data_IF_398396699598
#
_entry.id   IF_398396699598
#
_cell.length_a   1.000
_cell.length_b   1.000
_cell.length_c   1.000
_cell.angle_alpha   90.00
_cell.angle_beta   90.00
_cell.angle_gamma   90.00
#
_symmetry.space_group_name_H-M   'P 1'
#
loop_
_entity.id
_entity.type
_entity.pdbx_description
1 polymer ?
#
# COMPACT_ATOMS: atom_id res chain seq x y z
N UNK A 1 -24.57 6.63 36.52
CA UNK A 1 -25.67 7.38 35.31
C UNK A 1 -25.67 6.71 34.02
N UNK A 2 -25.87 5.57 33.07
CA UNK A 2 -25.78 5.29 32.00
C UNK A 2 -26.36 6.50 31.25
N UNK A 3 -25.18 7.06 30.21
CA UNK A 3 -25.53 8.17 29.45
C UNK A 3 -25.77 7.61 28.14
N UNK A 4 -27.26 7.42 28.13
CA UNK A 4 -27.37 6.83 26.64
C UNK A 4 -26.58 7.41 25.07
N UNK A 5 -25.66 8.79 25.63
CA UNK A 5 -24.90 9.25 24.55
C UNK A 5 -23.89 8.26 24.06
N UNK A 6 -23.12 7.79 24.65
CA UNK A 6 -22.23 6.56 24.47
C UNK A 6 -22.34 5.45 24.76
N UNK A 7 -22.42 4.08 23.40
CA UNK A 7 -22.60 2.53 23.68
C UNK A 7 -21.50 1.97 23.09
N UNK A 8 -21.40 1.11 24.12
CA UNK A 8 -19.86 -0.15 23.13
C UNK A 8 -21.08 -1.30 23.25
N UNK A 9 -20.30 -2.34 22.30
CA UNK A 9 -21.17 -3.13 21.45
C UNK A 9 -20.08 -3.92 21.74
N UNK A 10 -20.98 -5.43 21.93
CA UNK A 10 -19.83 -6.97 21.20
C UNK A 10 -20.70 -7.35 20.04
N UNK A 11 -20.32 -8.23 19.64
CA UNK A 11 -20.84 -8.47 18.15
C UNK A 11 -22.37 -9.70 18.68
N UNK A 12 -22.19 -10.23 20.00
CA UNK A 12 -23.00 -11.18 20.42
C UNK A 12 -24.19 -9.91 20.72
N UNK A 13 -24.31 -8.58 21.25
CA UNK A 13 -25.11 -7.38 22.30
C UNK A 13 -26.06 -6.79 20.85
N UNK A 14 -25.90 -6.86 19.38
CA UNK A 14 -25.95 -6.41 18.34
C UNK A 14 -27.53 -6.86 18.47
N UNK A 15 -27.92 -7.95 18.36
CA UNK A 15 -29.20 -8.09 18.41
C UNK A 15 -30.51 -7.82 19.93
N UNK A 16 -29.76 -7.56 20.71
CA UNK A 16 -30.45 -6.54 22.34
C UNK A 16 -30.09 -5.35 21.70
N UNK A 17 -29.16 -4.56 21.37
CA UNK A 17 -29.11 -3.05 21.09
C UNK A 17 -30.37 -3.37 20.09
N UNK A 18 -30.79 -3.53 18.73
CA UNK A 18 -31.61 -3.66 18.48
C UNK A 18 -33.11 -3.32 18.88
N UNK A 19 -33.41 -4.24 20.00
CA UNK A 19 -34.50 -3.74 21.00
C UNK A 19 -34.13 -3.03 21.75
N UNK A 20 -33.29 -2.08 22.67
CA UNK A 20 -33.44 -1.69 23.56
C UNK A 20 -33.14 -0.28 22.89
N UNK A 21 -32.58 -0.02 22.26
CA UNK A 21 -32.58 1.75 21.18
C UNK A 21 -33.56 1.60 20.04
N UNK A 22 -34.71 2.09 20.96
CA UNK A 22 -36.25 2.10 20.40
C UNK A 22 -36.37 3.56 20.57
N UNK A 23 -37.17 3.99 19.92
CA UNK A 23 -38.55 5.04 20.24
C UNK A 23 -37.37 6.32 20.71
N UNK A 24 -37.76 6.92 21.84
CA UNK A 24 -36.87 8.27 22.63
C UNK A 24 -35.39 8.17 23.00
N UNK A 25 -34.89 6.73 23.16
CA UNK A 25 -33.41 6.47 23.02
C UNK A 25 -32.67 6.36 21.79
N UNK A 26 -32.95 6.59 20.72
CA UNK A 26 -32.44 6.57 19.48
C UNK A 26 -31.66 8.07 19.27
N UNK A 27 -32.95 9.38 19.96
CA UNK A 27 -32.06 10.90 18.99
C UNK A 27 -31.05 10.99 20.30
N UNK A 28 -30.87 10.24 21.55
CA UNK A 28 -30.11 10.39 22.98
C UNK A 28 -28.46 9.63 22.87
N UNK A 29 -28.56 9.16 21.73
CA UNK A 29 -27.46 8.36 20.89
C UNK A 29 -26.34 9.13 19.92
N UNK A 30 -25.12 9.61 20.53
CA UNK A 30 -24.28 10.35 19.55
C UNK A 30 -23.03 9.62 18.89
N UNK A 31 -22.48 8.42 20.18
CA UNK A 31 -21.49 7.83 19.30
C UNK A 31 -21.83 5.71 19.60
N UNK A 32 -21.68 5.17 18.27
CA UNK A 32 -21.57 3.76 19.24
C UNK A 32 -20.19 3.29 18.25
N UNK A 33 -19.83 1.85 19.54
CA UNK A 33 -18.35 1.23 19.04
C UNK A 33 -19.17 -0.06 19.54
N UNK A 34 -18.58 -0.50 17.90
CA UNK A 34 -19.04 -1.93 17.84
C UNK A 34 -17.71 -3.09 17.99
N UNK A 35 -17.01 -3.29 19.40
CA UNK A 35 -16.31 -4.21 19.35
C UNK A 35 -16.62 -5.39 19.62
N UNK A 36 -15.09 -6.34 18.30
CA UNK A 36 -15.30 -6.89 17.93
C UNK A 36 -14.00 -8.46 18.40
N UNK A 37 -14.61 -9.39 19.18
CA UNK A 37 -14.03 -10.09 19.74
C UNK A 37 -14.01 -11.32 19.04
N UNK A 38 -12.09 -11.26 18.66
CA UNK A 38 -12.01 -12.66 17.53
C UNK A 38 -11.21 -13.57 19.09
N UNK A 39 -11.31 -15.14 18.72
CA UNK A 39 -10.82 -16.26 19.28
C UNK A 39 -9.49 -15.75 20.03
N UNK A 40 -9.60 -16.11 21.36
CA UNK A 40 -8.32 -15.86 22.11
C UNK A 40 -7.22 -16.03 21.34
N UNK A 41 -6.32 -15.12 21.33
CA UNK A 41 -5.21 -15.10 20.48
C UNK A 41 -4.09 -15.40 21.70
N UNK A 42 -3.65 -16.70 21.86
CA UNK A 42 -2.43 -17.04 23.16
C UNK A 42 -0.73 -16.14 22.37
N UNK A 43 -0.61 -15.93 23.19
CA UNK A 43 1.06 -15.61 22.06
C UNK A 43 1.90 -16.58 22.16
N UNK A 44 1.31 -18.14 22.30
CA UNK A 44 2.30 -19.03 21.94
C UNK A 44 2.95 -19.53 20.01
N UNK A 45 2.14 -18.56 19.55
CA UNK A 45 2.47 -18.63 17.96
C UNK A 45 2.07 -17.23 17.76
N UNK A 46 2.05 -15.91 18.13
CA UNK A 46 1.83 -14.68 17.70
C UNK A 46 3.14 -13.96 16.75
N UNK A 47 4.30 -14.71 16.73
CA UNK A 47 5.70 -14.93 15.81
C UNK A 47 5.16 -15.86 13.80
N UNK A 48 3.88 -16.23 14.12
CA UNK A 48 3.36 -17.19 12.61
C UNK A 48 2.66 -16.30 12.35
N UNK A 49 1.90 -16.57 11.17
CA UNK A 49 1.44 -16.19 10.75
C UNK A 49 -0.24 -16.83 10.86
N UNK A 50 -0.86 -16.70 10.80
CA UNK A 50 -2.45 -16.89 11.13
C UNK A 50 -2.56 -17.99 9.83
N UNK A 51 -3.11 -19.14 10.23
CA UNK A 51 -3.75 -20.21 9.29
C UNK A 51 -4.69 -19.81 8.29
N UNK A 52 -4.82 -20.44 7.17
CA UNK A 52 -6.12 -20.33 6.36
C UNK A 52 -7.45 -20.77 7.11
N UNK A 53 -7.41 -21.75 8.13
CA UNK A 53 -8.58 -21.57 8.94
C UNK A 53 -8.97 -20.74 9.50
N UNK A 54 -7.78 -19.95 10.72
CA UNK A 54 -8.03 -19.13 11.66
C UNK A 54 -8.67 -17.60 10.91
N UNK A 55 -7.69 -17.32 9.77
CA UNK A 55 -8.30 -16.33 8.69
C UNK A 55 -9.79 -16.43 8.48
N UNK A 56 -10.22 -17.17 7.82
CA UNK A 56 -11.75 -17.81 7.47
C UNK A 56 -12.49 -17.67 8.67
N UNK A 57 -12.30 -18.28 9.39
CA UNK A 57 -13.38 -17.62 11.46
C UNK A 57 -13.34 -16.44 11.85
N UNK A 58 -12.24 -15.71 11.92
CA UNK A 58 -12.09 -14.00 12.22
C UNK A 58 -12.56 -12.97 10.96
N UNK A 59 -12.95 -13.37 9.52
CA UNK A 59 -13.66 -12.88 8.46
C UNK A 59 -14.72 -13.17 8.22
N UNK A 60 -15.26 -14.44 8.62
CA UNK A 60 -16.12 -14.42 8.64
C UNK A 60 -16.96 -13.65 10.36
N UNK A 61 -16.33 -13.74 11.78
CA UNK A 61 -17.26 -13.30 12.35
C UNK A 61 -16.92 -11.55 12.21
N UNK A 62 -16.08 -11.37 11.64
CA UNK A 62 -15.80 -9.77 11.08
C UNK A 62 -17.13 -9.23 10.66
N UNK A 63 -17.06 -10.18 9.42
CA UNK A 63 -18.25 -9.67 8.14
C UNK A 63 -19.64 -9.90 8.97
N UNK A 64 -19.88 -11.07 9.41
CA UNK A 64 -21.25 -11.21 9.90
C UNK A 64 -21.72 -10.12 11.32
N UNK A 65 -20.68 -9.95 12.09
CA UNK A 65 -20.86 -8.76 12.73
C UNK A 65 -21.00 -7.51 12.35
N UNK A 66 -20.09 -6.75 11.55
CA UNK A 66 -20.87 -6.06 11.08
C UNK A 66 -22.25 -5.48 9.79
N UNK A 67 -22.10 -6.78 8.75
CA UNK A 67 -23.96 -6.81 8.73
C UNK A 67 -24.85 -6.57 9.52
N UNK A 68 -24.52 -7.53 10.47
CA UNK A 68 -25.74 -7.79 11.43
C UNK A 68 -25.80 -6.39 12.14
N UNK A 69 -25.07 -5.58 12.63
CA UNK A 69 -24.74 -4.49 13.19
C UNK A 69 -25.63 -3.00 12.69
N UNK A 70 -25.04 -3.27 10.89
CA UNK A 70 -25.33 -2.55 10.10
C UNK A 70 -27.13 -2.52 10.00
N UNK A 71 -27.24 -3.62 9.76
CA UNK A 71 -29.27 -4.17 9.21
C UNK A 71 -29.55 -3.73 10.13
N UNK A 72 -29.21 -3.71 11.87
CA UNK A 72 -30.06 -3.02 12.88
C UNK A 72 -30.36 -1.42 12.47
N UNK A 73 -28.88 -0.66 11.87
CA UNK A 73 -28.71 0.60 11.89
C UNK A 73 -30.10 0.92 10.56
N UNK A 74 -29.94 -0.24 9.62
CA UNK A 74 -30.86 0.33 8.53
C UNK A 74 -31.84 0.51 8.74
N UNK A 75 -32.63 -0.34 9.64
CA UNK A 75 -34.11 -0.82 9.75
C UNK A 75 -34.64 0.60 10.69
N UNK A 76 -33.51 1.73 11.02
CA UNK A 76 -33.85 3.10 11.44
C UNK A 76 -33.87 3.65 11.14
N UNK A 77 -34.20 3.99 9.55
CA UNK A 77 -34.69 4.45 8.57
C UNK A 77 -36.29 4.07 8.38
N UNK A 78 -37.19 4.74 8.38
CA UNK A 78 -38.93 3.93 8.00
C UNK A 78 -38.69 3.81 6.23
N UNK A 79 -38.17 3.19 5.36
CA UNK A 79 -37.96 2.93 4.44
C UNK A 79 -37.75 1.51 4.32
N UNK A 80 -38.62 0.19 3.68
CA UNK A 80 -38.27 -1.18 3.98
C UNK A 80 -37.29 -1.50 2.71
N UNK A 81 -36.06 -1.92 2.47
CA UNK A 81 -35.57 -2.68 1.84
C UNK A 81 -33.73 -3.37 2.24
N UNK A 82 -33.48 -4.19 1.70
CA UNK A 82 -32.30 -4.79 2.31
C UNK A 82 -30.96 -4.10 1.34
N UNK A 83 -30.87 -2.67 1.55
CA UNK A 83 -30.01 -2.51 0.81
C UNK A 83 -28.85 -1.64 1.67
N UNK A 84 -28.54 -2.25 2.84
CA UNK A 84 -28.29 -1.36 3.98
C UNK A 84 -26.57 -1.27 4.39
N UNK A 85 -26.57 -0.43 5.50
CA UNK A 85 -25.02 0.27 5.85
C UNK A 85 -25.28 1.75 5.75
N UNK A 86 -24.72 2.37 4.55
CA UNK A 86 -24.33 3.55 4.58
C UNK A 86 -25.38 4.41 4.35
N UNK A 87 -26.43 4.08 3.68
CA UNK A 87 -27.79 4.95 3.72
C UNK A 87 -28.43 4.72 4.33
N UNK A 88 -28.15 4.37 6.17
CA UNK A 88 -28.31 4.65 7.36
C UNK A 88 -27.96 5.81 8.43
N UNK A 89 -26.67 6.09 7.73
CA UNK A 89 -25.09 7.20 8.08
C UNK A 89 -25.89 8.22 7.65
N UNK A 90 -27.15 9.31 7.79
CA UNK A 90 -27.07 10.34 6.72
C UNK A 90 -26.76 11.54 7.53
N UNK A 91 -25.61 11.35 8.77
CA UNK A 91 -24.77 12.38 9.36
C UNK A 91 -23.62 11.95 8.93
N UNK A 92 -23.20 11.20 8.11
CA UNK A 92 -21.59 10.46 8.23
C UNK A 92 -20.97 11.42 7.52
N UNK A 93 -20.05 12.44 8.35
CA UNK A 93 -18.83 12.95 8.21
C UNK A 93 -17.43 12.56 7.36
N UNK A 94 -16.75 11.17 7.70
CA UNK A 94 -15.52 10.59 8.15
C UNK A 94 -16.12 9.09 7.92
N UNK A 95 -15.14 9.09 6.65
CA UNK A 95 -15.14 7.43 6.51
C UNK A 95 -14.04 6.94 6.27
N UNK A 96 -13.34 6.08 6.91
CA UNK A 96 -12.55 5.41 6.66
C UNK A 96 -12.68 3.58 5.93
N UNK A 97 -12.16 3.64 5.08
CA UNK A 97 -12.28 2.46 4.96
C UNK A 97 -10.77 1.42 4.33
N UNK A 98 -10.74 0.31 5.06
CA UNK A 98 -9.13 -0.66 4.67
C UNK A 98 -9.44 -1.85 4.39
N UNK A 99 -9.52 -2.03 3.69
CA UNK A 99 -9.76 -3.66 2.64
C UNK A 99 -8.13 -4.54 2.73
N UNK A 100 -8.50 -5.71 3.29
CA UNK A 100 -7.31 -6.61 2.90
C UNK A 100 -7.39 -6.73 1.73
N UNK A 101 -6.31 -7.74 1.30
CA UNK A 101 -6.39 -8.35 0.04
C UNK A 101 -6.81 -9.65 -0.15
N UNK A 102 -7.41 -9.67 -0.28
CA UNK A 102 -8.73 -11.00 -0.49
C UNK A 102 -7.95 -12.16 -0.75
N UNK A 103 -7.94 -13.08 -0.40
CA UNK A 103 -7.82 -14.93 -0.13
C UNK A 103 -7.94 -15.70 -2.13
N UNK A 104 -7.76 -15.83 -2.55
CA UNK A 104 -7.83 -16.43 -3.78
C UNK A 104 -8.44 -17.61 -3.24
N UNK A 105 -10.29 -17.32 -3.06
CA UNK A 105 -10.96 -18.61 -3.16
C UNK A 105 -10.86 -19.49 -4.30
N UNK A 106 -10.77 -20.60 -4.39
CA UNK A 106 -11.06 -21.25 -5.39
C UNK A 106 -11.72 -21.78 -6.00
N UNK A 107 -13.08 -20.79 -5.60
CA UNK A 107 -14.03 -20.54 -6.41
C UNK A 107 -14.56 -19.44 -6.97
N UNK A 108 -13.64 -18.55 -7.53
CA UNK A 108 -14.07 -17.67 -8.32
C UNK A 108 -14.02 -16.37 -7.36
N UNK A 109 -13.17 -15.28 -7.31
CA UNK A 109 -12.67 -13.94 -7.79
C UNK A 109 -13.56 -13.26 -6.35
N UNK A 110 -13.73 -13.52 -4.90
CA UNK A 110 -13.49 -12.67 -4.05
C UNK A 110 -13.27 -11.08 -4.48
N UNK A 111 -12.41 -10.80 -4.65
CA UNK A 111 -12.13 -9.55 -5.67
C UNK A 111 -12.51 -8.96 -6.55
N UNK A 112 -13.42 -10.11 -7.26
CA UNK A 112 -14.25 -9.05 -7.88
C UNK A 112 -15.59 -8.67 -7.58
N UNK A 113 -15.93 -9.66 -6.59
CA UNK A 113 -16.87 -9.54 -5.53
C UNK A 113 -17.55 -8.37 -5.03
N UNK A 114 -16.03 -7.84 -4.26
CA UNK A 114 -15.86 -6.34 -3.45
C UNK A 114 -16.30 -5.33 -3.87
N UNK A 115 -14.94 -5.65 -5.39
CA UNK A 115 -15.18 -4.53 -6.32
C UNK A 115 -16.15 -3.68 -7.01
N UNK A 116 -17.02 -4.97 -6.99
CA UNK A 116 -18.51 -4.58 -7.12
C UNK A 116 -19.45 -4.08 -6.10
N UNK A 117 -19.28 -4.38 -4.97
CA UNK A 117 -19.59 -3.74 -3.94
C UNK A 117 -19.31 -2.48 -3.32
N UNK A 118 -17.94 -2.05 -3.89
CA UNK A 118 -17.81 -0.93 -4.41
C UNK A 118 -18.07 0.52 -4.94
N UNK A 119 -18.66 -0.62 -6.14
CA UNK A 119 -18.77 0.35 -7.11
C UNK A 119 -20.42 0.77 -6.69
N UNK A 120 -21.27 -0.22 -5.75
CA UNK A 120 -22.52 0.14 -5.13
C UNK A 120 -22.20 1.07 -4.29
N UNK A 121 -21.14 0.84 -3.67
CA UNK A 121 -21.11 1.54 -2.38
C UNK A 121 -20.82 3.26 -2.95
N UNK A 122 -20.19 3.52 -4.03
CA UNK A 122 -19.68 4.71 -4.27
C UNK A 122 -21.29 5.72 -5.32
N UNK A 123 -21.56 4.90 -5.67
CA UNK A 123 -22.72 5.38 -6.83
C UNK A 123 -24.02 5.25 -5.63
N UNK A 124 -24.29 4.31 -5.14
CA UNK A 124 -25.58 4.41 -4.45
C UNK A 124 -25.53 5.18 -2.93
N UNK A 125 -24.59 5.40 -2.06
CA UNK A 125 -24.23 6.13 -1.16
C UNK A 125 -23.56 7.20 -1.24
N UNK A 126 -22.16 7.51 -2.16
CA UNK A 126 -22.19 8.76 -1.91
C UNK A 126 -22.66 9.73 -3.08
N UNK A 127 -22.76 9.37 -3.62
CA UNK A 127 -23.46 10.17 -4.90
C UNK A 127 -24.97 10.59 -4.84
N UNK A 128 -25.23 9.86 -4.33
CA UNK A 128 -27.39 9.74 -4.13
C UNK A 128 -27.93 9.80 -2.52
N UNK A 129 -26.94 10.42 -1.64
CA UNK A 129 -27.75 10.27 -0.44
C UNK A 129 -26.84 11.02 0.53
N UNK A 130 -25.45 10.91 0.70
CA UNK A 130 -24.44 11.55 1.96
C UNK A 130 -24.32 12.89 1.44
N UNK A 131 -25.13 13.74 2.15
CA UNK A 131 -24.21 15.16 1.22
C UNK A 131 -23.26 15.82 2.41
N UNK A 132 -23.85 15.01 3.85
CA UNK A 132 -22.71 15.65 5.02
C UNK A 132 -20.97 14.58 4.97
N UNK A 133 -20.88 13.72 4.07
CA UNK A 133 -19.66 13.32 3.66
C UNK A 133 -18.55 14.06 3.35
N UNK A 134 -17.60 14.36 3.86
CA UNK A 134 -16.29 15.28 4.02
C UNK A 134 -15.18 14.64 3.84
N UNK A 135 -15.14 13.95 4.41
CA UNK A 135 -13.25 13.06 4.07
C UNK A 135 -13.77 11.55 4.00
N UNK A 136 -13.02 11.37 2.72
CA UNK A 136 -13.22 9.48 2.17
C UNK A 136 -11.44 9.19 2.16
N UNK A 137 -11.48 8.35 3.14
CA UNK A 137 -10.12 7.69 2.81
C UNK A 137 -10.53 5.75 2.51
N UNK A 138 -10.11 5.16 1.23
CA UNK A 138 -9.87 4.21 1.00
C UNK A 138 -9.14 3.56 0.64
N UNK A 139 -8.43 1.94 1.07
CA UNK A 139 -7.34 1.52 0.99
C UNK A 139 -7.63 -0.04 0.81
N UNK A 140 -6.88 -0.23 -0.19
CA UNK A 140 -6.13 -1.58 -0.10
C UNK A 140 -5.19 -2.38 0.12
N UNK A 141 -5.09 -3.23 0.81
CA UNK A 141 -3.95 -4.08 1.49
C UNK A 141 -3.26 -4.49 0.11
N UNK A 142 -1.83 -4.41 0.09
CA UNK A 142 -1.19 -4.73 -1.22
C UNK A 142 -0.33 -5.48 -0.96
N UNK A 143 -0.11 -6.13 0.14
CA UNK A 143 0.87 -6.95 0.67
C UNK A 143 0.75 -8.64 0.23
N UNK A 144 1.81 -8.59 -0.84
CA UNK A 144 1.97 -10.41 -1.76
C UNK A 144 2.41 -10.99 -0.72
N UNK A 145 1.52 -11.82 0.31
CA UNK A 145 2.08 -13.46 0.85
C UNK A 145 2.25 -14.05 -0.52
N UNK A 146 2.97 -14.95 -0.43
CA UNK A 146 3.70 -16.10 -1.73
C UNK A 146 2.23 -16.61 -2.36
N UNK A 147 1.44 -16.65 -1.56
CA UNK A 147 0.35 -17.22 -2.41
C UNK A 147 -0.43 -16.53 -3.49
N UNK A 148 -0.16 -15.13 -3.89
CA UNK A 148 -0.93 -14.23 -4.65
C UNK A 148 -0.04 -14.05 -5.46
N UNK A 149 0.45 -14.86 -6.62
CA UNK A 149 0.97 -14.59 -7.86
C UNK A 149 0.02 -14.99 -8.81
N UNK A 150 -0.99 -13.96 -9.20
CA UNK A 150 -1.91 -13.76 -10.38
C UNK A 150 -1.39 -12.63 -11.04
N UNK A 151 -1.84 -12.82 -12.45
CA UNK A 151 -1.06 -11.38 -13.16
C UNK A 151 -2.72 -10.33 -12.44
N UNK A 152 -1.68 -8.84 -11.79
CA UNK A 152 -3.00 -7.89 -11.49
C UNK A 152 -3.37 -7.47 -12.22
N UNK A 153 -5.13 -7.58 -12.14
CA UNK A 153 -5.71 -6.89 -12.59
C UNK A 153 -6.25 -6.00 -12.44
N UNK A 154 -6.01 -4.96 -13.69
CA UNK A 154 -6.51 -3.53 -13.85
C UNK A 154 -7.40 -3.12 -13.41
N UNK A 155 -7.74 -2.09 -12.04
CA UNK A 155 -8.40 -1.36 -11.33
C UNK A 155 -9.33 -1.22 -12.46
N UNK A 156 -10.74 -1.61 -11.91
CA UNK A 156 -12.10 -1.28 -13.04
C UNK A 156 -12.20 0.06 -13.18
N UNK A 157 -12.17 0.34 -14.51
CA UNK A 157 -12.51 1.50 -15.07
C UNK A 157 -13.38 2.39 -14.22
N UNK A 158 -14.56 1.89 -14.21
CA UNK A 158 -16.02 2.44 -13.65
C UNK A 158 -15.66 2.72 -12.50
N UNK A 159 -15.18 2.53 -11.37
CA UNK A 159 -14.60 2.45 -10.02
C UNK A 159 -14.02 4.34 -9.71
N UNK A 160 -12.59 4.33 -10.66
CA UNK A 160 -12.49 5.80 -10.41
C UNK A 160 -13.63 6.75 -11.15
N UNK A 161 -14.19 6.53 -11.76
CA UNK A 161 -15.22 7.55 -12.70
C UNK A 161 -16.23 7.66 -12.39
N UNK A 162 -16.80 6.42 -11.28
CA UNK A 162 -18.48 6.72 -9.73
C UNK A 162 -17.16 7.31 -9.13
N UNK A 163 -16.16 6.82 -8.58
CA UNK A 163 -15.64 7.69 -7.33
C UNK A 163 -15.76 9.66 -7.98
N UNK A 164 -14.84 9.88 -8.95
CA UNK A 164 -14.94 10.97 -9.27
C UNK A 164 -16.15 11.94 -9.33
N UNK A 165 -17.31 10.76 -9.36
CA UNK A 165 -18.72 11.92 -9.43
C UNK A 165 -19.35 12.01 -8.38
N UNK A 166 -18.96 10.95 -7.51
CA UNK A 166 -19.40 10.97 -5.79
C UNK A 166 -18.53 12.18 -5.29
N UNK A 167 -17.73 12.51 -5.42
CA UNK A 167 -16.30 13.01 -4.33
C UNK A 167 -16.40 14.95 -4.73
N UNK A 168 -17.37 15.12 -5.50
CA UNK A 168 -17.54 16.58 -5.82
C UNK A 168 -17.81 17.80 -4.18
N UNK A 169 -18.23 17.01 -3.20
CA UNK A 169 -18.65 17.71 -2.09
C UNK A 169 -17.17 17.44 -1.18
N UNK A 170 -16.53 16.89 -1.28
CA UNK A 170 -15.58 16.13 -0.65
C UNK A 170 -14.62 17.39 -0.22
N UNK A 171 -14.23 17.43 0.89
CA UNK A 171 -12.59 18.16 1.81
C UNK A 171 -11.50 17.34 1.69
N UNK A 172 -12.32 16.10 1.99
CA UNK A 172 -10.40 14.77 1.69
C UNK A 172 -10.76 13.82 1.12
N UNK A 173 -9.80 13.77 0.17
CA UNK A 173 -9.93 12.47 -0.23
C UNK A 173 -8.99 11.59 -1.08
N UNK A 174 -8.42 10.36 -0.38
CA UNK A 174 -7.51 9.71 -0.10
C UNK A 174 -8.07 7.92 -0.78
N UNK A 175 -7.28 7.66 -1.78
CA UNK A 175 -7.70 6.30 -2.54
C UNK A 175 -6.58 5.39 -2.68
N UNK A 176 -5.93 4.33 -2.23
CA UNK A 176 -4.87 3.54 -2.49
C UNK A 176 -5.24 2.04 -3.09
N UNK A 177 -4.42 2.02 -4.37
CA UNK A 177 -4.44 0.43 -4.70
C UNK A 177 -6.16 0.01 -5.07
N UNK A 178 -6.90 0.83 -4.94
CA UNK A 178 -8.24 0.18 -5.33
C UNK A 178 -9.02 0.88 -6.76
N UNK A 179 -8.19 2.44 -6.76
CA UNK A 179 -8.48 3.32 -7.92
C UNK A 179 -7.48 3.78 -8.65
N UNK A 180 -7.07 3.46 -9.81
CA UNK A 180 -5.81 4.70 -10.42
C UNK A 180 -6.44 6.21 -10.94
N UNK A 181 -5.92 7.03 -10.68
CA UNK A 181 -5.61 8.11 -10.98
C UNK A 181 -6.60 8.19 -12.20
N UNK A 182 -5.84 7.25 -13.05
CA UNK A 182 -6.17 7.89 -14.44
C UNK A 182 -7.84 7.55 -15.15
N UNK A 183 -8.43 6.93 -14.34
CA UNK A 183 -9.34 6.84 -14.27
C UNK A 183 -10.38 8.26 -13.48
N UNK A 184 -9.98 8.12 -12.91
CA UNK A 184 -10.23 9.55 -12.29
C UNK A 184 -10.17 10.28 -12.33
N UNK A 185 -9.23 10.67 -13.12
CA UNK A 185 -9.46 12.03 -13.88
C UNK A 185 -9.61 12.01 -15.58
N UNK A 186 -10.20 11.03 -15.80
CA UNK A 186 -10.70 10.52 -17.53
C UNK A 186 -10.58 11.78 -18.59
N UNK A 187 -11.95 12.24 -17.79
CA UNK A 187 -12.10 13.77 -18.23
C UNK A 187 -10.77 14.36 -18.86
N UNK A 188 -9.73 14.57 -18.56
CA UNK A 188 -8.66 15.73 -18.73
C UNK A 188 -7.66 15.05 -19.44
N UNK A 189 -7.85 13.56 -19.41
CA UNK A 189 -6.72 12.73 -19.67
C UNK A 189 -6.67 13.06 -21.66
N UNK A 190 -7.48 13.58 -22.18
CA UNK A 190 -7.64 13.59 -23.67
C UNK A 190 -8.24 12.78 -24.49
N UNK A 191 -8.64 12.83 -25.57
CA UNK A 191 -9.18 11.86 -25.87
C UNK A 191 -10.87 11.52 -25.77
N UNK A 192 -11.29 10.28 -26.70
CA UNK A 192 -13.05 10.10 -26.09
C UNK A 192 -12.85 9.38 -24.55
N UNK A 193 -13.60 10.16 -23.54
CA UNK A 193 -13.56 9.17 -22.32
C UNK A 193 -14.49 8.12 -22.37
N UNK A 194 -14.01 7.29 -21.65
CA UNK A 194 -14.47 6.05 -21.53
C UNK A 194 -15.60 5.70 -21.19
N UNK A 195 -16.17 6.80 -20.28
CA UNK A 195 -17.42 7.09 -20.07
C UNK A 195 -17.58 8.76 -20.46
N UNK A 196 -18.73 8.55 -21.60
CA UNK A 196 -19.17 10.17 -21.71
C UNK A 196 -19.74 10.95 -20.52
N UNK A 197 -19.20 11.85 -20.09
CA UNK A 197 -19.27 12.30 -18.69
C UNK A 197 -20.44 13.88 -19.21
N UNK A 198 -21.81 13.98 -18.91
CA UNK A 198 -22.70 14.86 -19.54
C UNK A 198 -22.18 16.43 -19.34
N UNK A 199 -21.41 16.83 -18.14
CA UNK A 199 -21.20 18.11 -17.40
C UNK A 199 -19.67 17.61 -17.37
N UNK A 200 -18.87 18.78 -16.55
CA UNK A 200 -17.79 19.14 -16.38
C UNK A 200 -17.58 18.61 -14.90
N UNK A 201 -16.77 17.87 -14.33
CA UNK A 201 -16.67 17.50 -13.12
C UNK A 201 -15.58 18.48 -13.00
N UNK A 202 -15.84 18.88 -11.22
CA UNK A 202 -15.38 19.86 -10.57
C UNK A 202 -15.36 19.75 -9.13
N UNK A 203 -14.54 19.62 -7.98
CA UNK A 203 -14.20 19.93 -6.96
C UNK A 203 -14.31 21.10 -6.12
N UNK A 204 -14.98 21.58 -5.72
CA UNK A 204 -15.08 22.97 -5.15
C UNK A 204 -14.45 23.03 -3.62
N UNK A 205 -14.92 22.09 -3.10
CA UNK A 205 -14.51 22.10 -1.12
C UNK A 205 -13.10 21.30 -1.26
N UNK A 206 -12.38 20.13 -1.89
CA UNK A 206 -11.12 19.73 -2.09
C UNK A 206 -10.30 20.43 -1.41
N UNK A 207 -9.53 19.70 -0.35
CA UNK A 207 -8.46 20.32 0.09
C UNK A 207 -7.12 19.50 -0.38
N UNK A 208 -7.41 18.18 0.27
CA UNK A 208 -6.78 17.12 0.31
C UNK A 208 -6.87 15.74 -0.45
N UNK A 209 -5.86 15.84 -1.87
CA UNK A 209 -5.72 14.63 -2.49
C UNK A 209 -4.58 13.45 -2.16
N UNK A 210 -5.01 12.68 -2.05
CA UNK A 210 -3.70 11.07 -1.78
C UNK A 210 -4.34 10.06 -2.88
N UNK A 211 -3.57 9.88 -3.76
CA UNK A 211 -4.14 8.72 -4.61
C UNK A 211 -2.96 8.15 -5.56
N UNK A 212 -2.86 6.55 -5.62
CA UNK A 212 -2.42 5.98 -6.72
C UNK A 212 -2.37 6.09 -7.84
N UNK A 213 -0.93 5.97 -8.62
CA UNK A 213 -1.36 5.58 -10.48
C UNK A 213 -0.20 5.12 -11.14
N UNK A 214 -0.63 3.49 -11.62
CA UNK A 214 0.72 3.02 -12.42
C UNK A 214 1.46 4.13 -14.19
N UNK A 215 0.31 5.01 -14.00
CA UNK A 215 0.92 6.07 -14.87
C UNK A 215 2.00 6.70 -14.38
N UNK A 216 2.72 6.89 -13.44
CA UNK A 216 3.68 8.05 -12.30
C UNK A 216 4.67 6.77 -12.97
N UNK A 217 4.74 5.75 -13.76
CA UNK A 217 5.97 4.81 -13.76
C UNK A 217 6.87 4.79 -15.18
N UNK A 218 8.82 4.55 -15.18
CA UNK A 218 9.27 4.55 -16.17
C UNK A 218 8.85 4.65 -17.72
N UNK A 219 7.91 3.60 -17.83
CA UNK A 219 7.28 3.06 -19.05
C UNK A 219 5.80 3.66 -19.41
N UNK A 220 5.61 4.44 -18.55
CA UNK A 220 4.06 5.08 -18.56
C UNK A 220 4.69 6.61 -18.97
N UNK A 221 3.30 7.19 -19.08
CA UNK A 221 3.17 8.61 -19.59
C UNK A 221 3.48 9.21 -18.16
N UNK A 222 4.10 9.76 -17.69
CA UNK A 222 4.55 10.57 -16.47
C UNK A 222 4.24 11.63 -16.42
N UNK A 223 4.32 12.33 -17.51
CA UNK A 223 4.35 13.53 -17.57
C UNK A 223 3.11 14.45 -18.18
N UNK A 224 2.13 13.57 -18.72
CA UNK A 224 0.99 13.70 -19.64
C UNK A 224 0.06 13.68 -18.34
N UNK A 225 0.58 12.51 -17.32
CA UNK A 225 -0.13 11.89 -15.74
C UNK A 225 0.17 13.50 -15.19
N UNK A 226 0.85 14.00 -14.82
CA UNK A 226 0.92 15.07 -14.44
C UNK A 226 0.35 16.31 -14.81
N UNK A 227 0.06 16.53 -16.35
CA UNK A 227 -0.68 17.60 -16.68
C UNK A 227 -1.77 17.51 -16.63
N UNK A 228 -2.35 16.25 -16.50
CA UNK A 228 -3.68 16.08 -16.50
C UNK A 228 -4.00 16.25 -14.95
N UNK A 229 -3.29 15.75 -14.02
CA UNK A 229 -3.55 16.36 -12.88
C UNK A 229 -3.68 17.42 -12.43
N UNK A 230 -2.70 18.57 -13.06
CA UNK A 230 -2.63 20.13 -13.14
C UNK A 230 -3.90 20.42 -13.86
N UNK A 231 -4.70 19.95 -15.08
CA UNK A 231 -5.94 20.34 -15.83
C UNK A 231 -6.96 20.18 -14.56
N UNK A 232 -6.88 18.97 -13.64
CA UNK A 232 -7.77 18.56 -12.90
C UNK A 232 -8.17 19.47 -11.70
N UNK A 233 -6.74 20.20 -11.15
CA UNK A 233 -6.51 20.94 -10.19
C UNK A 233 -7.70 22.07 -10.07
N UNK A 234 -7.33 23.05 -11.57
CA UNK A 234 -7.87 23.77 -12.22
C UNK A 234 -9.67 23.62 -11.51
N UNK A 235 -10.15 22.93 -11.43
CA UNK A 235 -11.37 22.08 -11.33
C UNK A 235 -11.11 22.36 -9.70
N UNK A 236 -10.22 22.89 -8.65
CA UNK A 236 -10.28 22.45 -7.23
C UNK A 236 -9.79 23.64 -6.12
N UNK A 237 -10.45 25.06 -6.65
CA UNK A 237 -10.24 25.71 -6.09
C UNK A 237 -9.16 26.14 -4.63
N UNK A 238 -10.25 25.20 -3.73
CA UNK A 238 -9.51 24.94 -2.63
C UNK A 238 -8.37 23.67 -2.06
N UNK A 239 -7.87 23.38 -3.22
CA UNK A 239 -6.50 22.66 -3.34
C UNK A 239 -5.62 22.96 -2.76
N UNK A 240 -5.25 22.41 -1.38
CA UNK A 240 -3.86 22.72 -0.42
C UNK A 240 -2.76 21.63 -0.60
N UNK A 241 -2.88 20.44 -0.53
CA UNK A 241 -2.21 19.06 -1.10
C UNK A 241 -2.62 18.15 -2.17
N UNK A 242 -1.42 18.01 -3.16
CA UNK A 242 -2.09 16.95 -3.97
C UNK A 242 -0.66 15.79 -4.22
N UNK A 243 -1.27 14.54 -3.23
CA UNK A 243 0.03 14.11 -3.75
C UNK A 243 -0.63 12.84 -4.79
N UNK A 244 0.15 11.96 -5.77
CA UNK A 244 0.20 11.56 -6.47
C UNK A 244 0.96 10.57 -6.50
N UNK A 245 1.14 9.25 -5.96
CA UNK A 245 2.29 8.15 -6.00
C UNK A 245 2.03 6.70 -6.65
N UNK A 246 3.27 6.09 -6.30
CA UNK A 246 3.20 4.66 -7.36
C UNK A 246 4.35 4.38 -6.69
N UNK A 247 4.05 2.63 -5.59
CA UNK A 247 5.19 1.82 -5.52
C UNK A 247 4.42 0.31 -6.01
N UNK A 248 4.08 0.83 -6.56
CA UNK A 248 3.96 -0.98 -7.84
C UNK A 248 5.08 -2.02 -7.59
N UNK A 249 5.97 -1.04 -8.58
CA UNK A 249 6.97 -1.53 -9.00
C UNK A 249 7.72 -1.54 -7.30
N UNK A 250 8.98 -2.52 -7.21
CA UNK A 250 9.42 -2.77 -5.82
C UNK A 250 11.10 -1.56 -6.41
N UNK A 251 11.07 -1.42 -7.65
CA UNK A 251 12.32 -0.35 -8.05
C UNK A 251 11.74 0.59 -8.57
N UNK A 252 10.70 1.09 -9.28
CA UNK A 252 10.37 2.16 -9.50
C UNK A 252 9.70 2.17 -8.30
N UNK A 253 9.70 3.23 -7.60
CA UNK A 253 8.93 4.35 -6.67
C UNK A 253 8.90 5.47 -7.12
N UNK A 254 7.59 5.81 -7.16
CA UNK A 254 7.26 7.32 -7.83
C UNK A 254 6.27 8.38 -6.77
N UNK A 255 6.58 9.55 -6.58
CA UNK A 255 5.69 10.70 -5.62
C UNK A 255 5.91 11.75 -6.62
N UNK A 256 4.29 12.31 -7.31
CA UNK A 256 4.71 13.94 -7.48
C UNK A 256 3.58 14.55 -6.51
N UNK A 257 4.01 15.56 -5.92
CA UNK A 257 3.20 16.07 -4.74
C UNK A 257 2.88 18.00 -5.31
N UNK A 258 1.76 18.31 -5.17
CA UNK A 258 1.65 19.90 -5.01
C UNK A 258 1.38 19.96 -3.53
N UNK A 259 1.92 21.42 -3.35
CA UNK A 259 1.53 21.92 -2.02
C UNK A 259 1.44 23.97 -2.34
N UNK A 260 0.09 23.92 -1.81
CA UNK A 260 -0.10 25.81 -2.09
C UNK A 260 0.56 26.87 -1.24
N UNK A 261 0.91 26.20 -0.34
CA UNK A 261 1.45 26.81 0.84
C UNK A 261 1.58 28.31 0.54
N UNK A 262 0.34 28.74 1.86
CA UNK A 262 -0.43 30.06 1.17
C UNK A 262 0.85 31.46 2.10
N UNK A 263 1.68 31.21 2.33
CA UNK A 263 2.39 32.18 3.27
C UNK A 263 3.99 32.45 2.67
N UNK A 264 3.92 31.25 1.45
CA UNK A 264 5.34 30.63 0.96
C UNK A 264 4.95 30.98 -0.57
N UNK A 265 6.22 30.29 -1.43
CA UNK A 265 5.74 30.22 -2.95
C UNK A 265 5.37 28.49 -2.78
N UNK A 266 4.24 28.46 -3.29
CA UNK A 266 3.83 27.16 -4.17
C UNK A 266 4.27 25.97 -4.83
N UNK A 267 4.73 25.20 -4.17
CA UNK A 267 5.86 24.41 -4.48
C UNK A 267 5.01 22.99 -5.41
N UNK A 268 5.73 22.27 -6.57
CA UNK A 268 5.94 20.78 -7.02
C UNK A 268 6.59 20.29 -6.31
N UNK A 269 6.74 18.67 -6.22
CA UNK A 269 8.08 17.91 -5.93
C UNK A 269 7.83 16.93 -6.67
N UNK A 270 8.98 16.55 -7.56
CA UNK A 270 9.08 14.99 -7.78
C UNK A 270 10.12 14.30 -7.45
N UNK A 271 9.85 13.26 -6.59
CA UNK A 271 10.41 12.32 -5.97
C UNK A 271 10.07 10.67 -6.67
N UNK A 272 11.42 10.31 -7.19
CA UNK A 272 11.35 9.31 -7.86
C UNK A 272 12.63 8.65 -7.33
N UNK A 273 12.94 6.51 -7.53
CA UNK A 273 14.28 6.43 -7.75
C UNK A 273 14.58 5.89 -9.40
N UNK A 274 13.95 6.59 -10.14
CA UNK A 274 14.62 6.57 -11.16
C UNK A 274 14.82 7.85 -11.71
N UNK A 275 15.49 8.67 -12.76
CA UNK A 275 15.40 9.28 -13.73
C UNK A 275 14.21 10.49 -14.57
N UNK A 276 13.46 10.86 -13.10
CA UNK A 276 11.91 11.33 -13.51
C UNK A 276 12.15 12.65 -13.34
N UNK A 277 11.83 13.55 -14.62
CA UNK A 277 12.40 14.91 -14.64
C UNK A 277 11.48 15.48 -14.65
N UNK A 278 10.80 16.87 -14.03
CA UNK A 278 9.62 17.70 -14.06
C UNK A 278 9.74 18.46 -15.42
N UNK A 279 9.23 18.50 -16.41
CA UNK A 279 9.08 18.66 -17.74
C UNK A 279 9.16 20.04 -17.78
N UNK A 280 9.10 21.33 -18.94
CA UNK A 280 8.48 22.41 -18.93
C UNK A 280 6.79 22.46 -18.92
N UNK A 281 6.53 21.74 -19.76
CA UNK A 281 5.04 21.42 -19.80
C UNK A 281 4.47 21.36 -18.48
N UNK A 282 4.62 20.44 -17.81
CA UNK A 282 3.96 20.49 -16.22
C UNK A 282 4.47 21.51 -15.61
N UNK A 283 5.83 22.18 -15.33
CA UNK A 283 6.01 23.09 -14.89
C UNK A 283 4.52 24.44 -15.12
N UNK A 284 5.09 24.85 -16.92
CA UNK A 284 3.54 25.69 -16.81
C UNK A 284 2.64 25.43 -16.45
N UNK A 285 1.87 24.05 -16.98
CA UNK A 285 1.01 23.34 -16.47
C UNK A 285 0.44 23.79 -14.78
N UNK A 286 1.33 23.39 -14.00
CA UNK A 286 1.25 23.87 -12.47
C UNK A 286 1.69 25.40 -12.06
N UNK A 287 2.11 25.80 -13.17
CA UNK A 287 2.12 27.57 -12.84
C UNK A 287 0.80 27.81 -13.05
N UNK A 288 0.01 27.68 -14.15
CA UNK A 288 -1.54 28.29 -14.01
C UNK A 288 -1.56 27.99 -12.62
N UNK A 289 -1.87 26.87 -12.45
CA UNK A 289 -2.55 25.99 -11.31
C UNK A 289 -2.71 27.42 -10.15
N UNK A 290 -1.21 27.67 -9.72
CA UNK A 290 -0.92 28.08 -8.49
C UNK A 290 -1.39 29.49 -8.99
N UNK A 291 -1.86 30.19 -9.99
CA UNK A 291 -1.97 31.96 -10.11
C UNK A 291 -3.32 31.50 -10.04
N UNK A 292 -4.01 30.40 -11.00
CA UNK A 292 -5.79 30.34 -10.70
C UNK A 292 -5.99 30.31 -8.96
N UNK A 293 -4.82 29.41 -8.57
CA UNK A 293 -5.11 29.75 -6.50
C UNK A 293 -5.07 30.83 -5.71
N UNK A 294 -4.80 31.77 -6.95
CA UNK A 294 -4.66 33.38 -6.45
C UNK A 294 -3.28 33.29 -5.78
N UNK A 295 -1.86 32.23 -5.64
CA UNK A 295 -0.59 32.66 -5.52
C UNK A 295 -0.15 33.82 -6.32
N UNK A 296 0.74 34.35 -4.83
CA UNK A 296 1.32 36.07 -5.33
C UNK A 296 2.72 35.89 -5.66
N UNK A 297 3.00 34.61 -5.84
CA UNK A 297 4.73 33.72 -5.83
C UNK A 297 4.43 33.18 -6.58
N UNK A 298 5.93 32.84 -7.20
CA UNK A 298 6.21 32.09 -8.10
C UNK A 298 6.09 30.61 -7.75
N UNK A 299 5.62 29.53 -9.35
CA UNK A 299 5.82 28.52 -8.96
C UNK A 299 7.33 27.82 -8.33
N UNK A 300 7.34 27.52 -6.94
CA UNK A 300 8.93 26.43 -6.67
C UNK A 300 8.68 24.83 -7.48
N UNK A 301 9.71 24.47 -7.94
CA UNK A 301 9.37 23.08 -8.90
C UNK A 301 11.00 21.77 -8.77
N UNK A 302 10.45 21.30 -7.74
CA UNK A 302 12.00 20.24 -7.26
C UNK A 302 12.34 18.91 -7.77
N UNK A 303 12.95 18.64 -8.30
CA UNK A 303 13.07 16.93 -8.47
C UNK A 303 14.45 16.67 -7.64
N UNK A 304 13.46 15.57 -6.74
CA UNK A 304 14.11 15.01 -5.77
C UNK A 304 14.51 13.06 -6.47
N UNK A 305 15.59 12.98 -6.50
CA UNK A 305 16.31 11.74 -7.04
C UNK A 305 16.37 10.72 -5.50
N UNK A 306 15.58 9.58 -5.28
CA UNK A 306 15.53 9.01 -4.10
C UNK A 306 16.42 7.71 -4.67
N UNK A 307 17.50 7.33 -3.74
CA UNK A 307 18.44 6.09 -3.36
C UNK A 307 16.64 5.13 -3.22
N UNK A 308 17.24 3.68 -4.49
CA UNK A 308 16.53 2.81 -4.50
C UNK A 308 16.55 1.75 -3.13
N UNK A 309 15.43 1.47 -2.10
CA UNK A 309 15.32 1.01 -1.15
C UNK A 309 16.15 -0.47 -1.61
N UNK A 310 17.12 -0.78 -0.06
CA UNK A 310 17.41 -1.82 -0.08
C UNK A 310 17.31 -3.05 -0.53
N UNK A 311 16.15 -3.39 0.51
CA UNK A 311 15.45 -4.58 0.41
C UNK A 311 14.68 -4.61 -0.71
N UNK A 312 14.49 -3.16 -1.11
CA UNK A 312 13.21 -2.97 -2.47
C UNK A 312 11.77 -2.75 -1.45
N UNK A 313 11.89 -2.53 -0.91
CA UNK A 313 10.90 -2.43 0.45
C UNK A 313 10.11 -1.54 -0.38
N UNK A 314 8.51 -1.72 -0.27
CA UNK A 314 7.71 -0.54 -1.07
C UNK A 314 7.60 0.49 -0.23
N UNK A 315 7.33 0.05 1.33
CA UNK A 315 7.12 1.53 2.29
C UNK A 315 8.22 2.36 2.52
N UNK A 316 8.99 2.26 1.48
CA UNK A 316 10.39 3.62 0.81
C UNK A 316 9.43 5.08 0.64
N UNK A 317 8.94 5.21 -0.36
CA UNK A 317 7.96 6.26 -1.10
C UNK A 317 7.02 6.68 0.13
N UNK A 318 5.80 5.76 0.97
CA UNK A 318 5.23 6.52 1.87
C UNK A 318 5.83 6.89 3.06
N UNK A 319 7.31 6.66 2.91
CA UNK A 319 8.08 8.06 4.55
C UNK A 319 7.53 9.01 3.75
N UNK A 320 7.58 9.35 2.97
CA UNK A 320 7.83 10.94 2.44
C UNK A 320 6.22 11.32 1.93
N UNK A 321 5.60 10.91 2.01
CA UNK A 321 3.87 11.17 1.94
C UNK A 321 3.54 11.59 3.24
N UNK A 322 3.09 13.22 2.77
CA UNK A 322 2.65 14.22 3.91
C UNK A 322 1.35 13.50 4.38
N UNK A 323 0.64 12.66 3.17
CA UNK A 323 -1.04 12.57 3.61
C UNK A 323 -1.05 11.23 3.94
N UNK A 324 0.03 10.22 4.85
CA UNK A 324 -0.33 8.99 5.10
C UNK A 324 -0.69 8.58 6.45
N UNK A 325 -1.27 9.63 7.04
CA UNK A 325 -2.04 9.17 8.58
C UNK A 325 -3.57 9.61 8.03
N UNK A 326 -3.87 10.42 7.01
CA UNK A 326 -5.12 10.21 6.08
C UNK A 326 -5.48 9.86 5.84
N UNK A 327 -4.65 8.73 5.02
CA UNK A 327 -4.84 7.72 4.49
C UNK A 327 -4.75 6.55 4.52
N UNK A 328 -4.12 6.30 5.99
CA UNK A 328 -4.34 4.40 7.04
C UNK A 328 -4.21 4.96 8.37
N UNK A 329 -4.78 4.41 9.28
CA UNK A 329 -5.21 4.31 10.12
C UNK A 329 -3.49 4.25 10.70
N UNK A 330 -3.69 4.58 11.94
CA UNK A 330 -1.63 4.48 12.73
C UNK A 330 -1.36 3.57 13.29
N UNK A 331 -2.32 2.23 13.20
CA UNK A 331 -1.98 0.81 13.67
C UNK A 331 -1.55 0.31 12.28
N UNK A 332 -2.12 0.55 10.93
CA UNK A 332 -2.11 0.07 9.40
C UNK A 332 -1.00 0.44 9.59
N UNK A 333 -0.44 1.91 9.27
CA UNK A 333 0.81 2.45 9.11
C UNK A 333 1.86 1.65 9.77
N UNK A 334 1.55 1.50 11.10
CA UNK A 334 2.92 0.81 11.88
C UNK A 334 2.75 -0.48 11.50
N UNK A 335 1.68 -1.53 11.44
CA UNK A 335 2.14 -2.83 10.49
C UNK A 335 2.77 -2.64 9.02
N UNK A 336 2.45 -1.48 8.37
CA UNK A 336 2.88 -1.74 6.76
C UNK A 336 4.45 -1.18 7.00
N UNK A 337 4.68 -0.51 7.69
CA UNK A 337 6.14 -0.05 8.65
C UNK A 337 6.68 -0.54 9.17
N UNK A 338 6.70 -1.25 10.16
CA UNK A 338 6.98 -2.65 10.67
C UNK A 338 7.24 -3.65 9.40
N UNK A 339 6.80 -4.48 8.96
CA UNK A 339 6.87 -5.19 8.19
C UNK A 339 7.83 -4.90 7.33
N UNK A 340 8.04 -3.93 6.51
CA UNK A 340 9.06 -3.35 5.40
C UNK A 340 10.42 -3.69 6.44
N UNK A 341 10.65 -2.98 7.47
CA UNK A 341 11.40 -2.99 8.20
C UNK A 341 12.12 -4.53 8.75
N UNK A 342 11.19 -5.07 9.27
CA UNK A 342 11.39 -6.85 9.63
C UNK A 342 12.00 -7.14 8.26
N UNK A 343 11.76 -6.84 7.18
CA UNK A 343 11.93 -7.93 5.85
C UNK A 343 13.19 -7.54 5.37
N UNK A 344 13.92 -5.97 5.65
CA UNK A 344 15.28 -5.90 5.29
C UNK A 344 16.33 -5.74 6.59
N UNK A 345 15.71 -5.94 7.91
CA UNK A 345 16.76 -6.61 8.62
C UNK A 345 16.70 -7.79 8.54
N UNK A 346 16.27 -8.97 8.10
CA UNK A 346 16.19 -10.51 8.05
C UNK A 346 17.16 -10.83 6.59
N UNK A 347 17.45 -9.94 5.86
CA UNK A 347 18.30 -10.16 4.50
C UNK A 347 19.34 -10.10 5.08
N UNK A 348 20.05 -8.86 5.93
CA UNK A 348 20.99 -8.30 6.15
C UNK A 348 21.93 -9.29 7.20
N UNK A 349 21.24 -9.64 8.29
CA UNK A 349 21.36 -10.85 8.73
C UNK A 349 21.69 -12.17 8.68
N UNK A 350 20.75 -12.58 7.35
CA UNK A 350 21.27 -13.75 6.58
C UNK A 350 22.64 -13.34 5.90
N UNK A 351 23.53 -12.48 5.40
CA UNK A 351 24.14 -12.02 4.56
C UNK A 351 25.69 -12.06 5.61
N UNK A 352 25.31 -11.45 6.42
CA UNK A 352 26.43 -11.52 7.71
C UNK A 352 26.93 -12.89 7.91
N UNK A 353 25.58 -13.74 8.78
CA UNK A 353 25.74 -15.13 9.21
C UNK A 353 26.45 -16.02 7.88
N UNK A 354 25.93 -16.07 6.49
CA UNK A 354 26.47 -16.64 5.53
C UNK A 354 27.59 -16.28 5.17
N UNK A 355 28.14 -15.01 5.38
CA UNK A 355 29.71 -14.60 5.19
C UNK A 355 30.60 -15.02 6.11
N UNK A 356 30.18 -14.79 7.24
CA UNK A 356 31.06 -15.24 8.13
C UNK A 356 31.05 -17.41 8.01
N UNK A 357 30.36 -18.22 8.21
CA UNK A 357 30.09 -19.28 8.16
C UNK A 357 31.01 -19.80 6.60
N UNK A 358 31.07 -19.16 5.39
CA UNK A 358 31.72 -19.23 4.54
C UNK A 358 33.01 -18.74 4.66
N UNK A 359 33.53 -17.79 5.38
CA UNK A 359 34.54 -17.61 5.58
C UNK A 359 35.38 -18.17 6.78
N UNK A 360 34.80 -18.48 7.91
CA UNK A 360 35.47 -19.56 8.82
C UNK A 360 35.46 -21.22 7.85
N UNK A 361 34.07 -21.37 6.69
CA UNK A 361 34.63 -22.42 6.25
C UNK A 361 35.94 -22.85 5.40
N UNK A 362 36.22 -21.86 5.01
CA UNK A 362 37.15 -21.43 4.05
C UNK A 362 38.58 -21.74 4.93
N UNK A 363 38.99 -20.78 6.35
CA UNK A 363 39.92 -20.72 7.14
C UNK A 363 39.99 -22.02 7.62
N UNK A 364 39.55 -23.51 7.90
CA UNK A 364 39.39 -24.30 8.49
C UNK A 364 39.87 -25.22 7.68
N UNK A 365 39.16 -25.13 6.47
CA UNK A 365 39.49 -25.97 5.13
C UNK A 365 41.13 -25.69 5.07
N UNK A 366 41.64 -24.71 4.58
CA UNK A 366 43.24 -24.55 4.81
C UNK A 366 43.86 -25.03 5.62
N UNK A 367 43.35 -24.68 7.20
CA UNK A 367 43.87 -25.41 8.47
C UNK A 367 44.06 -26.99 8.08
N UNK A 368 43.07 -27.12 7.74
CA UNK A 368 43.03 -28.98 7.73
C UNK A 368 43.88 -29.12 6.26
N UNK A 369 44.21 -28.49 5.27
CA UNK A 369 44.77 -29.18 4.01
C UNK A 369 45.63 -28.55 3.40
N UNK A 370 45.69 -27.26 3.72
CA UNK A 370 47.19 -26.56 3.62
C UNK A 370 46.77 -25.66 2.21
N UNK A 371 45.31 -26.36 1.81
CA UNK A 371 45.26 -25.22 0.02
C UNK A 371 45.12 -23.99 -0.34
N UNK A 372 45.60 -23.21 -0.33
CA UNK A 372 45.47 -21.64 -0.43
C UNK A 372 44.34 -21.31 -1.39
N UNK A 373 43.79 -22.25 -2.41
CA UNK A 373 42.33 -22.01 -3.25
C UNK A 373 41.35 -22.14 -2.18
N UNK A 374 40.89 -22.72 -1.30
CA UNK A 374 40.42 -22.87 -0.42
C UNK A 374 39.98 -21.47 0.92
N UNK A 375 41.20 -21.26 1.29
CA UNK A 375 40.82 -19.72 2.05
C UNK A 375 40.86 -18.63 1.18
N UNK A 376 41.08 -18.27 -0.04
CA UNK A 376 40.99 -17.47 -0.95
C UNK A 376 39.65 -17.15 -1.25
N UNK A 377 39.16 -18.56 -1.38
CA UNK A 377 37.25 -18.52 -2.12
C UNK A 377 36.44 -18.13 -1.01
N UNK A 378 37.01 -18.78 0.19
CA UNK A 378 36.15 -18.60 1.72
C UNK A 378 36.30 -16.81 1.78
N UNK A 379 37.12 -16.62 1.80
CA UNK A 379 37.16 -15.06 2.29
C UNK A 379 36.82 -14.19 1.37
N UNK A 380 36.53 -14.37 -0.13
CA UNK A 380 36.47 -13.49 -1.21
C UNK A 380 34.61 -13.37 -1.11
N UNK A 381 34.12 -15.01 -0.83
CA UNK A 381 32.74 -15.22 -1.25
C UNK A 381 32.17 -14.49 0.82
N UNK A 382 32.57 -15.00 1.14
CA UNK A 382 32.84 -14.05 3.30
C UNK A 382 32.41 -12.83 2.64
N UNK A 383 33.79 -11.80 1.94
CA UNK A 383 33.48 -10.45 1.77
C UNK A 383 32.73 -10.09 0.80
N UNK A 384 32.19 -11.17 -0.17
CA UNK A 384 30.67 -10.21 -1.33
C UNK A 384 29.41 -10.37 -0.54
N UNK A 385 29.39 -11.27 0.88
CA UNK A 385 28.23 -11.80 1.61
C UNK A 385 28.72 -10.14 2.89
N UNK A 386 29.18 -10.30 3.00
CA UNK A 386 30.01 -9.12 3.88
C UNK A 386 29.31 -7.86 3.56
N UNK A 387 30.09 -7.50 2.41
CA UNK A 387 29.49 -6.18 1.58
C UNK A 387 28.16 -5.83 1.17
N UNK A 388 27.52 -6.87 0.84
CA UNK A 388 25.98 -7.40 0.42
C UNK A 388 25.74 -6.93 1.85
N UNK A 389 25.53 -7.83 2.85
CA UNK A 389 24.92 -7.12 4.25
C UNK A 389 25.06 -5.88 4.50
N UNK A 390 26.40 -5.14 4.31
CA UNK A 390 26.49 -3.61 4.75
C UNK A 390 25.81 -2.70 3.91
N UNK A 391 25.67 -3.36 2.71
CA UNK A 391 24.74 -2.15 1.69
C UNK A 391 23.48 -2.35 1.62
N UNK A 392 22.89 -3.31 2.26
CA UNK A 392 21.62 -3.80 2.86
C UNK A 392 21.70 -2.75 4.40
N UNK A 393 22.27 -2.98 5.04
CA UNK A 393 22.34 -2.21 6.60
C UNK A 393 22.42 -0.94 5.68
N UNK A 394 23.14 -0.43 5.49
CA UNK A 394 23.65 1.35 4.61
C UNK A 394 23.09 2.13 3.88
N UNK A 395 21.75 1.33 3.43
CA UNK A 395 20.67 1.15 2.74
C UNK A 395 21.06 2.01 1.32
N UNK A 396 22.46 1.03 0.85
CA UNK A 396 22.58 1.69 -0.67
C UNK A 396 22.19 0.51 -1.35
N UNK A 397 22.19 0.94 -2.73
CA UNK A 397 21.79 -0.43 -3.97
C UNK A 397 22.72 -1.64 -4.22
N UNK A 398 22.44 -2.66 -4.71
CA UNK A 398 23.24 -3.66 -5.06
C UNK A 398 23.52 -5.02 -3.66
N UNK A 399 22.72 -4.43 -2.91
CA UNK A 399 23.03 -5.34 -1.44
C UNK A 399 22.37 -6.84 -1.72
N UNK A 400 21.55 -7.05 -1.75
CA UNK A 400 20.70 -8.80 -2.44
C UNK A 400 21.25 -9.11 -3.92
N UNK A 401 21.38 -8.16 -4.79
CA UNK A 401 22.38 -9.05 -5.92
C UNK A 401 24.14 -9.08 -5.63
N UNK A 402 24.59 -8.77 -4.66
CA UNK A 402 26.40 -8.99 -4.12
C UNK A 402 25.82 -9.89 -3.73
N UNK A 403 24.64 -10.21 -2.54
CA UNK A 403 24.82 -11.97 -1.65
C UNK A 403 23.80 -13.10 -2.50
N UNK A 404 23.22 -12.38 -3.40
CA UNK A 404 22.83 -13.72 -4.42
C UNK A 404 23.85 -14.13 -5.27
N UNK A 405 24.68 -13.35 -5.82
CA UNK A 405 26.09 -13.73 -6.52
C UNK A 405 27.23 -14.69 -5.55
N UNK A 406 27.27 -14.16 -4.06
CA UNK A 406 28.44 -15.15 -3.72
C UNK A 406 27.63 -16.30 -3.34
N UNK A 407 26.28 -16.66 -3.48
CA UNK A 407 25.88 -17.53 -3.20
C UNK A 407 25.18 -18.37 -4.70
N UNK A 408 25.44 -18.11 -6.06
CA UNK A 408 25.81 -19.03 -6.97
C UNK A 408 27.27 -19.21 -7.23
N UNK A 409 28.32 -18.16 -6.78
CA UNK A 409 29.78 -18.34 -7.14
C UNK A 409 29.68 -19.84 -6.04
N UNK A 410 29.59 -19.51 -4.52
CA UNK A 410 29.48 -20.53 -3.86
C UNK A 410 29.45 -22.16 -4.14
N UNK A 411 27.82 -22.14 -4.44
CA UNK A 411 27.06 -23.50 -5.35
C UNK A 411 27.80 -23.50 -6.48
N UNK A 412 28.48 -22.73 -7.71
CA UNK A 412 29.25 -23.56 -8.85
C UNK A 412 30.22 -24.11 -8.38
N UNK A 413 30.69 -23.65 -7.12
CA UNK A 413 32.37 -24.66 -6.69
C UNK A 413 32.09 -25.51 -6.04
N UNK A 414 30.47 -25.85 -4.63
CA UNK A 414 30.73 -26.93 -4.05
C UNK A 414 29.83 -27.74 -4.43
N UNK A 415 28.33 -27.15 -5.25
CA UNK A 415 27.57 -28.36 -5.55
C UNK A 415 27.92 -29.59 -6.72
N UNK A 416 29.02 -29.37 -7.45
CA UNK A 416 29.89 -30.70 -7.93
C UNK A 416 30.60 -31.28 -7.52
N UNK A 417 30.91 -30.78 -6.30
CA UNK A 417 32.23 -31.60 -5.53
C UNK A 417 31.04 -31.88 -4.30
N UNK A 418 30.00 -31.53 -3.98
CA UNK A 418 29.65 -32.67 -2.87
C UNK A 418 28.66 -33.51 -3.77
N UNK A 419 28.21 -33.85 -4.71
CA UNK A 419 27.67 -34.75 -5.76
C UNK A 419 28.44 -35.71 -5.95
N UNK A 420 30.20 -35.64 -6.88
CA UNK A 420 30.85 -36.72 -7.00
C UNK A 420 31.83 -36.81 -5.66
N UNK A 421 32.11 -35.98 -4.22
CA UNK A 421 32.81 -36.48 -3.37
C UNK A 421 31.92 -37.18 -2.03
N UNK A 422 30.93 -36.79 -2.02
CA UNK A 422 29.82 -37.44 -0.85
C UNK A 422 30.80 -36.58 0.68
N UNK A 423 31.73 -35.90 0.56
CA UNK A 423 32.31 -35.10 1.74
C UNK A 423 31.82 -33.88 2.26
N UNK A 424 31.28 -34.40 3.80
CA UNK A 424 30.42 -33.51 4.50
C UNK A 424 30.84 -32.01 4.21
N UNK A 425 31.95 -31.68 4.25
CA UNK A 425 32.34 -29.89 3.72
C UNK A 425 31.65 -29.68 2.42
N UNK A 426 31.83 -30.19 1.25
CA UNK A 426 31.47 -29.42 0.16
C UNK A 426 29.88 -29.82 0.37
N UNK A 427 29.31 -30.87 1.17
CA UNK A 427 27.57 -30.78 1.22
C UNK A 427 27.29 -29.39 2.06
N UNK A 428 27.78 -29.39 2.95
CA UNK A 428 27.62 -27.94 3.86
C UNK A 428 27.25 -27.04 3.23
N UNK A 429 28.47 -26.67 2.44
CA UNK A 429 28.60 -25.57 1.72
C UNK A 429 27.17 -25.62 0.78
N UNK A 430 26.88 -26.58 0.09
CA UNK A 430 26.05 -26.81 -1.00
C UNK A 430 24.94 -26.34 -0.32
N UNK A 431 24.77 -26.67 0.67
CA UNK A 431 23.20 -26.60 1.39
C UNK A 431 23.63 -25.00 1.63
N UNK A 432 24.00 -24.61 2.42
CA UNK A 432 24.27 -22.71 2.30
C UNK A 432 24.26 -21.71 1.41
N UNK A 433 24.56 -22.77 0.14
CA UNK A 433 24.70 -21.76 -1.15
C UNK A 433 23.40 -22.21 -1.63
N UNK A 434 22.50 -23.05 -1.75
CA UNK A 434 21.10 -23.36 -1.50
C UNK A 434 20.48 -22.26 -0.98
N UNK A 435 20.51 -22.33 0.25
CA UNK A 435 20.02 -21.59 1.36
C UNK A 435 20.09 -19.98 0.88
N UNK A 436 21.42 -19.41 0.51
CA UNK A 436 21.52 -18.24 0.24
C UNK A 436 20.25 -17.67 -1.13
N UNK A 437 20.82 -18.84 -2.41
CA UNK A 437 19.79 -18.39 -3.59
C UNK A 437 18.87 -18.56 -3.35
N UNK A 438 18.08 -18.98 -2.58
CA UNK A 438 16.49 -19.31 -2.59
C UNK A 438 16.16 -18.12 -1.20
N UNK A 439 16.98 -17.78 -0.67
CA UNK A 439 16.67 -16.38 0.20
C UNK A 439 16.87 -15.00 -0.75
N UNK A 440 17.95 -14.68 -0.97
CA UNK A 440 18.24 -13.68 -1.82
C UNK A 440 17.68 -13.79 -3.44
N UNK A 441 17.46 -14.93 -4.16
CA UNK A 441 16.94 -15.20 -5.38
C UNK A 441 15.35 -14.91 -5.35
N UNK A 442 14.61 -15.42 -4.06
CA UNK A 442 12.95 -14.91 -3.91
C UNK A 442 13.19 -13.05 -3.97
N UNK A 443 14.36 -12.94 -3.00
CA UNK A 443 14.01 -11.28 -3.29
C UNK A 443 14.26 -10.68 -4.56
N UNK A 444 15.46 -11.16 -5.12
CA UNK A 444 15.39 -10.75 -6.38
C UNK A 444 14.39 -10.74 -7.65
N UNK A 445 14.20 -12.02 -7.23
CA UNK A 445 12.77 -12.09 -8.25
C UNK A 445 11.74 -11.04 -7.93
N UNK A 446 11.36 -10.70 -6.23
CA UNK A 446 10.59 -10.32 -6.12
C UNK A 446 10.35 -8.96 -6.67
N UNK A 447 12.24 -8.67 -6.79
CA UNK A 447 12.17 -7.38 -7.60
C UNK A 447 11.76 -7.51 -8.74
N UNK A 448 12.07 -8.35 -9.92
CA UNK A 448 12.17 -8.08 -11.22
C UNK A 448 10.56 -7.80 -11.25
#
# INVERSE_FOLDING_TARGET
MITFQRLILHQAEISDFHKIVQGRRRPLLEWIWLRLELPEYDCERCDQQESTYEKKINNITFTNALWDFFKVLSEWNNKKGNEPIFKALTLLENLRYETWRGIRTDKGDGRWGRDMENHTLFLNVFQTRNRTLKRVSISKDYDTLPYHSGPERECMAALGLDLARASRQFEELHAAYNVDVRHFFDQFWGGQPIIPVRYELGWPNLKYLSMTSQQLMPFANYDHMIQTAAAAALKMPNLDIMELWDCHSPYDQSLFRYERRQARHPRIQRLSTWNALLTQKARSAWAEVADAHGSRHGLEAETIHLEPPPSRGRHHIMKHLVLKSHLWNETSLHQIMAEGAYKEGHLQNIAYVLGALTASGGTIGFVKTGSVPSIAAGLTVGLLYGLGGYRIQSRQPWGVELALLASVVLGGSSIPRAVRLGKPVPTVLSVISVFGMVMFGNAFRKSL
#
